data_IF_809918132969
#
_entry.id   IF_809918132969
#
_cell.length_a   1.000
_cell.length_b   1.000
_cell.length_c   1.000
_cell.angle_alpha   90.00
_cell.angle_beta   90.00
_cell.angle_gamma   90.00
#
_symmetry.space_group_name_H-M   'P 1'
#
loop_
_entity.id
_entity.type
_entity.pdbx_description
1 polymer ?
#
# COMPACT_ATOMS: atom_id res chain seq x y z
N UNK A 1 0.34 -5.04 30.40
CA UNK A 1 0.92 -4.01 29.26
C UNK A 1 2.63 -3.62 29.27
N UNK A 2 3.10 -4.44 28.27
CA UNK A 2 4.15 -3.71 28.01
C UNK A 2 4.49 -2.35 27.46
N UNK A 3 5.81 -1.37 27.87
CA UNK A 3 6.20 -0.21 27.26
C UNK A 3 6.40 -1.02 26.04
N UNK A 4 5.88 -0.18 25.07
CA UNK A 4 6.60 -0.21 23.80
C UNK A 4 8.27 0.54 24.08
N UNK A 5 9.28 -0.09 23.31
CA UNK A 5 10.70 0.47 23.42
C UNK A 5 10.50 1.48 22.84
N UNK A 6 11.40 2.79 23.26
CA UNK A 6 11.28 4.41 23.65
C UNK A 6 12.51 4.33 22.06
N UNK A 7 12.36 4.86 20.41
CA UNK A 7 12.66 5.16 19.39
C UNK A 7 13.81 5.89 20.18
N UNK A 8 14.95 5.25 19.61
CA UNK A 8 16.60 5.82 20.44
C UNK A 8 17.10 6.25 18.85
N UNK A 9 18.06 7.19 18.83
CA UNK A 9 19.14 7.29 17.42
C UNK A 9 19.58 5.72 16.86
N UNK A 10 19.99 5.02 18.31
CA UNK A 10 20.72 3.77 18.00
C UNK A 10 20.06 2.97 17.59
N UNK A 11 18.81 2.72 17.74
CA UNK A 11 17.92 2.32 17.34
C UNK A 11 17.74 1.90 15.89
N UNK A 12 17.20 3.14 15.44
CA UNK A 12 17.56 3.59 13.67
C UNK A 12 18.50 3.34 13.29
N UNK A 13 19.69 3.88 13.79
CA UNK A 13 21.16 3.28 13.00
C UNK A 13 21.11 2.06 12.57
N UNK A 14 20.78 1.20 13.65
CA UNK A 14 20.80 -0.22 13.83
C UNK A 14 19.92 -0.69 12.76
N UNK A 15 18.85 -0.30 12.48
CA UNK A 15 17.88 -0.10 11.66
C UNK A 15 18.09 -0.05 10.40
N UNK A 16 18.88 1.02 10.15
CA UNK A 16 18.95 1.13 8.61
C UNK A 16 20.08 0.57 8.31
N UNK A 17 21.44 -0.14 9.11
CA UNK A 17 21.69 -0.72 8.63
C UNK A 17 21.46 -2.46 8.07
N UNK A 18 20.02 -3.17 9.07
CA UNK A 18 19.67 -4.22 8.61
C UNK A 18 18.56 -3.79 7.11
N UNK A 19 18.25 -2.84 7.28
CA UNK A 19 16.94 -2.58 6.15
C UNK A 19 17.70 -1.72 5.13
N UNK A 20 18.44 -1.35 5.13
CA UNK A 20 19.24 -0.59 3.65
C UNK A 20 18.54 1.00 3.37
N UNK A 21 17.61 1.10 4.34
CA UNK A 21 16.71 2.35 4.59
C UNK A 21 17.32 3.56 4.89
N UNK A 22 17.46 4.50 4.48
CA UNK A 22 17.90 6.21 5.05
C UNK A 22 17.05 6.37 5.94
N UNK A 23 18.00 7.31 7.19
CA UNK A 23 16.92 7.54 8.25
C UNK A 23 15.60 8.16 7.87
N UNK A 24 15.60 9.20 6.64
CA UNK A 24 14.30 9.48 6.78
C UNK A 24 13.00 8.11 5.95
N UNK A 25 13.43 7.37 5.47
CA UNK A 25 12.73 6.93 5.12
C UNK A 25 12.21 5.60 6.32
N UNK A 26 13.29 5.34 7.01
CA UNK A 26 12.94 4.44 8.30
C UNK A 26 11.97 5.34 9.02
N UNK A 27 12.32 6.59 9.54
CA UNK A 27 11.37 7.16 10.25
C UNK A 27 10.09 7.06 9.77
N UNK A 28 10.20 7.61 8.16
CA UNK A 28 7.93 7.48 7.48
C UNK A 28 8.03 6.31 7.54
N UNK A 29 8.47 4.98 7.42
CA UNK A 29 8.17 3.91 7.84
C UNK A 29 7.72 3.78 9.22
N UNK A 30 8.34 4.16 10.20
CA UNK A 30 8.10 4.30 11.67
C UNK A 30 6.44 5.04 12.15
N UNK A 31 6.53 6.40 11.66
CA UNK A 31 5.53 7.51 11.34
C UNK A 31 3.83 6.17 10.95
N UNK A 32 4.18 5.85 9.85
CA UNK A 32 3.28 5.03 9.10
C UNK A 32 2.29 3.93 10.03
N UNK A 33 3.32 2.93 10.90
CA UNK A 33 3.44 1.79 11.67
C UNK A 33 2.55 2.58 12.91
N UNK A 34 3.19 3.71 13.17
CA UNK A 34 2.22 4.04 14.64
C UNK A 34 0.80 4.56 14.33
N UNK A 35 0.47 5.52 13.21
CA UNK A 35 -0.58 5.64 12.27
C UNK A 35 -1.56 4.68 12.10
N UNK A 36 -1.25 3.28 11.33
CA UNK A 36 -1.77 2.37 11.67
C UNK A 36 -2.26 1.18 12.74
N UNK A 37 -1.34 1.43 14.10
CA UNK A 37 -1.73 1.31 15.17
C UNK A 37 -2.90 2.30 15.75
N UNK A 38 -2.59 3.20 15.28
CA UNK A 38 -3.93 4.07 16.81
C UNK A 38 -4.72 3.64 15.63
N UNK A 39 -5.03 4.14 14.14
CA UNK A 39 -6.47 3.63 13.74
C UNK A 39 -7.03 2.19 14.13
N UNK A 40 -6.28 1.03 14.07
CA UNK A 40 -6.59 -0.29 14.48
C UNK A 40 -6.53 -0.29 15.57
N UNK A 41 -6.44 0.50 16.67
CA UNK A 41 -6.77 0.22 18.10
C UNK A 41 -7.13 1.49 19.04
N UNK A 42 -8.00 2.23 18.24
CA UNK A 42 -8.64 3.43 18.28
C UNK A 42 -10.41 2.78 18.01
N UNK A 43 -11.11 4.24 18.63
CA UNK A 43 -12.66 3.90 18.27
C UNK A 43 -13.20 3.59 16.73
N UNK A 44 -12.67 4.25 16.11
CA UNK A 44 -12.64 3.98 14.18
C UNK A 44 -12.05 2.39 14.46
N UNK A 45 -11.46 1.90 14.22
CA UNK A 45 -10.80 0.59 14.33
C UNK A 45 -11.72 -0.19 12.85
N UNK A 46 -12.91 -0.35 12.80
CA UNK A 46 -13.82 -0.82 12.39
C UNK A 46 -13.97 -0.56 11.06
N UNK A 47 -13.64 0.73 11.18
CA UNK A 47 -14.42 1.76 9.63
C UNK A 47 -13.09 2.23 8.66
N UNK A 48 -11.95 2.32 9.29
CA UNK A 48 -10.72 2.14 7.87
C UNK A 48 -10.24 0.91 7.84
N UNK A 49 -10.52 0.25 6.86
CA UNK A 49 -9.71 -0.86 5.61
C UNK A 49 -8.34 -0.67 5.54
N UNK A 50 -7.26 -1.18 5.79
CA UNK A 50 -6.19 -0.90 5.48
C UNK A 50 -6.06 -1.75 3.84
N UNK A 51 -5.43 -0.81 3.15
CA UNK A 51 -4.85 -1.30 1.63
C UNK A 51 -3.71 -0.56 1.23
N UNK A 52 -3.63 -0.64 -0.17
CA UNK A 52 -2.35 -0.45 -0.96
C UNK A 52 -1.04 -1.46 -0.96
N UNK A 53 0.17 -0.76 -0.45
CA UNK A 53 1.34 -1.48 -0.52
C UNK A 53 1.64 -1.32 0.94
N UNK A 54 1.50 -0.64 1.67
CA UNK A 54 1.27 -1.25 3.51
C UNK A 54 0.71 -2.36 3.60
N UNK A 55 -0.40 -2.69 2.87
CA UNK A 55 -1.39 -3.91 3.64
C UNK A 55 -0.10 -4.66 2.94
N UNK A 56 0.18 -4.75 1.97
CA UNK A 56 0.87 -5.94 1.00
C UNK A 56 1.99 -6.39 1.79
N UNK A 57 3.14 -5.09 2.38
CA UNK A 57 4.56 -5.50 2.82
C UNK A 57 4.18 -5.61 4.38
N UNK A 58 2.97 -5.53 5.10
CA UNK A 58 3.11 -5.81 6.58
C UNK A 58 2.12 -7.21 7.09
N UNK A 59 1.05 -7.17 6.08
CA UNK A 59 0.46 -8.53 6.07
C UNK A 59 0.47 -9.99 5.64
N UNK A 60 0.54 -9.39 4.24
CA UNK A 60 0.76 -10.39 3.41
C UNK A 60 2.49 -10.79 3.05
N UNK A 61 3.45 -9.89 3.62
CA UNK A 61 5.04 -9.95 3.56
C UNK A 61 5.19 -9.84 2.31
N UNK A 62 5.35 -9.01 1.47
CA UNK A 62 6.04 -8.46 0.75
C UNK A 62 7.50 -7.66 0.82
N UNK A 63 8.21 -8.52 -0.45
CA UNK A 63 9.26 -7.98 0.03
C UNK A 63 10.01 -6.28 -0.21
N UNK A 64 8.87 -5.83 -1.01
CA UNK A 64 8.70 -4.53 -1.25
C UNK A 64 8.44 -3.48 -0.35
N UNK A 65 9.00 -2.56 -0.12
CA UNK A 65 8.99 -2.03 1.04
C UNK A 65 7.88 -0.55 0.66
N UNK A 66 6.81 -0.34 1.30
CA UNK A 66 5.99 0.71 1.21
C UNK A 66 6.24 1.99 2.39
N UNK A 67 7.05 2.64 1.43
CA UNK A 67 7.82 3.61 2.57
C UNK A 67 6.89 5.19 2.92
N UNK A 68 6.19 5.82 1.77
CA UNK A 68 5.80 6.91 1.96
C UNK A 68 3.76 6.44 2.39
N UNK A 69 3.11 5.78 1.57
CA UNK A 69 1.82 6.02 1.69
C UNK A 69 1.34 5.39 2.32
N UNK A 70 -0.25 5.54 3.55
CA UNK A 70 -0.90 4.73 3.89
C UNK A 70 -2.47 5.05 3.15
N UNK A 71 -2.67 3.89 2.79
CA UNK A 71 -3.75 3.78 2.17
C UNK A 71 -4.89 3.30 2.57
N UNK A 72 -6.39 4.03 3.04
CA UNK A 72 -7.46 3.18 3.79
C UNK A 72 -9.11 3.37 2.53
N UNK A 73 -9.11 2.39 2.85
CA UNK A 73 -10.99 2.84 2.43
C UNK A 73 -11.85 2.79 3.85
N UNK A 74 -13.04 3.66 3.56
CA UNK A 74 -13.67 3.81 4.42
C UNK A 74 -14.99 2.93 4.28
N UNK A 75 -15.56 2.30 5.44
CA UNK A 75 -16.27 1.54 5.25
C UNK A 75 -17.87 1.99 4.78
N UNK A 76 -18.44 3.37 5.41
CA UNK A 76 -19.39 3.88 5.00
C UNK A 76 -19.25 4.54 3.64
N UNK A 77 -20.21 4.87 3.60
CA UNK A 77 -20.94 5.65 1.93
C UNK A 77 -20.37 7.15 2.10
N UNK A 78 -20.03 7.37 3.16
CA UNK A 78 -19.89 8.95 3.36
C UNK A 78 -18.28 9.31 3.92
N UNK A 79 -17.55 9.45 3.42
CA UNK A 79 -15.94 9.67 4.43
C UNK A 79 -16.39 10.70 5.11
N UNK A 80 -15.59 10.89 6.06
CA UNK A 80 -15.81 11.88 7.26
C UNK A 80 -15.43 13.34 6.78
N UNK A 81 -15.27 14.53 7.33
CA UNK A 81 -14.76 15.92 6.74
C UNK A 81 -13.80 15.69 7.03
N UNK A 82 -12.70 16.44 6.67
CA UNK A 82 -11.40 17.20 6.98
C UNK A 82 -11.25 17.56 8.12
N UNK A 83 -11.50 18.19 9.08
CA UNK A 83 -11.60 18.26 10.83
C UNK A 83 -11.97 17.11 11.35
N UNK A 84 -13.04 16.10 10.97
CA UNK A 84 -13.07 15.08 11.50
C UNK A 84 -11.76 13.89 11.47
N UNK A 85 -11.48 13.57 9.81
CA UNK A 85 -10.23 13.33 9.59
C UNK A 85 -9.07 13.67 9.99
N UNK A 86 -9.02 14.96 10.28
CA UNK A 86 -7.54 15.71 11.05
C UNK A 86 -7.69 14.51 12.59
N UNK A 87 -8.89 15.26 13.55
CA UNK A 87 -9.16 14.10 14.96
C UNK A 87 -8.44 12.84 14.45
N UNK A 88 -9.20 12.20 13.98
CA UNK A 88 -8.96 10.38 13.72
C UNK A 88 -7.47 10.09 13.21
N UNK A 89 -7.15 10.73 12.37
CA UNK A 89 -5.30 10.37 12.17
C UNK A 89 -4.44 11.19 13.45
N UNK A 90 -4.80 11.74 14.14
CA UNK A 90 -3.78 12.53 14.92
C UNK A 90 -3.67 11.17 16.72
N UNK A 91 -2.44 11.12 15.98
CA UNK A 91 -1.32 10.13 16.85
C UNK A 91 -1.23 11.18 18.07
N UNK A 92 -1.78 10.30 19.44
CA UNK A 92 -0.93 11.16 20.83
C UNK A 92 0.45 11.12 21.08
N UNK A 93 1.05 11.66 21.09
CA UNK A 93 2.50 11.46 21.87
C UNK A 93 2.50 10.25 23.12
N UNK A 94 2.92 9.00 22.40
CA UNK A 94 3.04 8.07 22.85
C UNK A 94 3.97 7.37 22.90
N UNK A 95 5.05 6.96 23.72
CA UNK A 95 6.17 6.40 23.28
C UNK A 95 6.90 6.92 22.72
N UNK A 96 7.28 8.38 22.81
CA UNK A 96 7.96 9.13 22.22
C UNK A 96 7.56 9.92 20.62
N UNK A 97 6.74 9.33 20.19
CA UNK A 97 6.01 9.70 18.90
C UNK A 97 4.60 9.63 18.66
N UNK A 98 4.54 11.40 17.95
CA UNK A 98 3.36 11.79 17.69
C UNK A 98 3.46 12.80 16.58
N UNK A 99 2.39 12.50 15.84
CA UNK A 99 1.59 13.15 14.54
C UNK A 99 0.55 13.66 14.46
N UNK A 100 0.49 14.80 14.26
CA UNK A 100 0.02 16.26 13.64
C UNK A 100 -0.17 16.20 12.13
N UNK A 101 -1.43 15.85 11.86
CA UNK A 101 -2.31 16.26 10.70
C UNK A 101 -2.61 17.41 10.34
N UNK A 102 -2.83 18.50 11.29
CA UNK A 102 -3.44 19.70 11.28
C UNK A 102 -2.82 20.51 10.25
N UNK A 103 -1.38 20.53 10.12
CA UNK A 103 -0.74 21.35 8.72
C UNK A 103 -0.52 20.49 7.67
N UNK A 104 -1.12 19.72 7.27
CA UNK A 104 -0.88 18.70 5.60
C UNK A 104 -1.82 19.20 5.10
N UNK A 105 -1.20 19.25 3.60
CA UNK A 105 -2.13 19.77 2.68
C UNK A 105 -3.47 18.52 2.14
N UNK A 106 -4.48 18.73 2.58
CA UNK A 106 -5.64 18.27 2.38
C UNK A 106 -6.02 18.57 0.55
N UNK A 107 -6.09 17.28 -0.03
CA UNK A 107 -6.92 17.33 -1.70
C UNK A 107 -8.38 16.89 -1.16
N UNK A 108 -9.09 17.23 -1.72
CA UNK A 108 -10.71 16.83 -1.58
C UNK A 108 -11.02 16.13 -3.11
N UNK A 109 -11.53 15.46 -3.38
CA UNK A 109 -12.47 15.17 -4.50
C UNK A 109 -14.15 14.37 -3.78
N UNK A 110 -14.85 14.18 -4.66
CA UNK A 110 -16.29 13.26 -4.42
C UNK A 110 -16.30 12.49 -3.26
N UNK A 111 -15.22 11.67 -3.61
CA UNK A 111 -14.77 10.30 -2.83
C UNK A 111 -13.44 10.09 -2.12
N UNK A 112 -12.63 10.69 -2.40
CA UNK A 112 -11.22 10.96 -2.31
C UNK A 112 -10.90 12.13 -0.83
N UNK A 113 -10.17 11.87 0.13
CA UNK A 113 -9.44 12.44 1.00
C UNK A 113 -7.72 11.95 1.12
N UNK A 114 -7.16 12.89 0.80
CA UNK A 114 -5.59 12.74 0.46
C UNK A 114 -4.82 14.25 1.54
N UNK A 115 -4.02 13.34 2.25
CA UNK A 115 -3.73 14.60 3.41
C UNK A 115 -2.13 13.96 2.94
N UNK A 116 -1.23 15.16 2.93
CA UNK A 116 0.39 15.31 2.79
C UNK A 116 0.62 16.01 3.08
N UNK A 117 2.03 15.62 3.75
CA UNK A 117 3.32 16.49 4.54
C UNK A 117 2.67 16.90 6.09
N UNK A 118 1.94 15.87 6.65
CA UNK A 118 1.76 15.70 8.06
C UNK A 118 3.31 15.33 8.73
N UNK A 119 3.09 16.38 9.86
CA UNK A 119 4.49 16.64 10.60
C UNK A 119 4.61 15.14 11.73
N UNK A 120 5.17 14.66 12.05
CA UNK A 120 5.38 13.78 13.44
C UNK A 120 7.01 14.71 14.07
N UNK A 121 6.83 14.02 14.99
CA UNK A 121 8.08 14.20 15.88
C UNK A 121 8.21 12.74 17.13
N UNK A 122 9.73 12.97 17.14
CA UNK A 122 9.61 11.58 18.20
C UNK A 122 10.96 12.48 19.17
N UNK A 123 10.16 12.35 20.27
CA UNK A 123 10.92 13.05 21.86
C UNK A 123 12.38 12.94 22.02
N UNK A 124 12.70 11.72 21.68
CA UNK A 124 14.13 11.43 22.28
C UNK A 124 15.07 11.75 21.22
N UNK A 125 14.69 12.02 19.72
CA UNK A 125 15.38 12.48 18.80
C UNK A 125 15.66 14.15 18.94
N UNK A 126 14.23 14.68 19.27
CA UNK A 126 14.12 16.18 18.80
C UNK A 126 14.80 16.81 20.28
N UNK A 127 15.05 16.40 21.36
CA UNK A 127 15.58 16.82 22.57
C UNK A 127 17.00 17.31 21.97
N UNK A 128 17.95 16.56 21.16
CA UNK A 128 19.41 17.26 20.56
C UNK A 128 18.97 18.64 19.30
N UNK A 129 17.71 18.58 19.23
CA UNK A 129 17.52 19.55 17.59
C UNK A 129 16.40 19.90 17.62
N UNK A 130 15.90 20.97 18.93
CA UNK A 130 14.80 21.62 19.22
C UNK A 130 15.12 22.81 18.23
N UNK A 131 14.30 22.74 17.00
CA UNK A 131 14.41 24.05 16.07
C UNK A 131 13.92 23.89 14.53
N UNK A 132 13.59 22.56 14.07
CA UNK A 132 13.59 22.60 12.76
C UNK A 132 12.36 20.95 12.78
N UNK A 133 11.07 21.08 13.13
CA UNK A 133 10.11 20.24 12.48
C UNK A 133 10.93 19.62 11.69
N UNK A 134 11.11 18.19 11.66
CA UNK A 134 10.99 17.36 10.06
C UNK A 134 9.96 17.42 9.10
N UNK A 135 9.44 18.16 8.74
CA UNK A 135 8.31 17.66 7.97
C UNK A 135 8.61 16.63 6.93
N UNK A 136 8.12 15.25 7.36
CA UNK A 136 8.11 14.14 6.47
C UNK A 136 6.92 14.03 5.75
N UNK A 137 7.03 13.97 4.20
CA UNK A 137 5.70 13.65 3.57
C UNK A 137 5.27 11.92 3.63
N UNK A 138 4.74 11.94 4.77
CA UNK A 138 3.71 11.13 4.76
C UNK A 138 2.33 11.14 4.38
N UNK A 139 2.03 10.36 3.23
CA UNK A 139 0.85 10.59 2.37
C UNK A 139 -0.43 9.58 2.98
N UNK A 140 -1.37 10.06 3.31
CA UNK A 140 -2.42 9.42 3.33
C UNK A 140 -3.81 9.47 3.19
N UNK A 141 -3.99 8.35 2.33
CA UNK A 141 -5.36 8.40 1.36
C UNK A 141 -7.02 7.93 1.95
N UNK A 142 -7.63 8.29 2.26
CA UNK A 142 -8.98 7.67 2.78
C UNK A 142 -10.06 7.99 1.49
N UNK A 143 -10.52 6.64 0.89
CA UNK A 143 -11.75 6.71 -0.12
C UNK A 143 -13.09 6.24 0.63
N UNK A 144 -14.33 6.38 0.29
CA UNK A 144 -15.36 5.67 0.25
C UNK A 144 -15.70 4.53 -0.32
N UNK A 145 -16.48 3.35 0.10
CA UNK A 145 -16.95 2.87 -0.30
C UNK A 145 -16.37 2.01 -1.32
N UNK A 146 -14.88 1.58 -1.69
CA UNK A 146 -14.05 0.63 -1.98
C UNK A 146 -13.78 -0.62 -1.82
N UNK A 147 -14.30 -1.11 -0.81
CA UNK A 147 -14.46 -2.36 -0.34
C UNK A 147 -15.59 -3.38 -0.92
N UNK A 148 -15.34 -4.34 -2.02
CA UNK A 148 -16.42 -4.98 -2.06
C UNK A 148 -16.76 -6.30 -1.30
N UNK A 149 -15.44 -7.02 -1.11
CA UNK A 149 -15.18 -8.50 -0.43
C UNK A 149 -15.31 -8.26 1.09
N UNK A 150 -15.94 -6.98 1.53
CA UNK A 150 -15.72 -6.56 3.06
C UNK A 150 -14.48 -6.94 3.57
N UNK A 151 -14.53 -6.28 5.16
CA UNK A 151 -12.99 -6.16 5.54
C UNK A 151 -12.87 -7.41 6.28
N UNK A 152 -11.58 -8.09 6.14
CA UNK A 152 -11.40 -8.96 7.31
C UNK A 152 -10.35 -8.61 8.18
N UNK A 153 -10.13 -9.36 9.41
CA UNK A 153 -9.60 -9.23 10.39
C UNK A 153 -8.19 -9.80 10.14
N UNK A 154 -7.13 -9.12 9.94
CA UNK A 154 -5.40 -9.42 9.44
C UNK A 154 -4.70 -9.13 10.79
N UNK A 155 -3.49 -10.31 10.86
CA UNK A 155 -2.27 -9.67 11.44
C UNK A 155 -1.49 -9.05 10.80
N UNK A 156 -1.25 -7.29 11.38
CA UNK A 156 0.00 -6.41 10.66
C UNK A 156 0.99 -7.08 11.76
N UNK A 157 2.19 -7.22 11.31
CA UNK A 157 3.47 -7.07 11.82
C UNK A 157 4.50 -6.21 11.85
N UNK A 158 4.58 -5.29 12.35
CA UNK A 158 5.34 -4.25 12.69
C UNK A 158 7.10 -4.68 13.14
N UNK A 159 7.81 -4.58 11.63
CA UNK A 159 9.29 -5.09 12.13
C UNK A 159 9.66 -3.61 12.42
N UNK A 160 9.53 -2.44 12.51
CA UNK A 160 10.32 -1.28 12.40
C UNK A 160 11.07 -1.10 13.33
N UNK A 161 10.46 -1.13 14.43
CA UNK A 161 11.21 -0.53 15.93
C UNK A 161 11.80 -1.78 16.82
N UNK A 162 12.22 -2.38 17.42
CA UNK A 162 12.84 -3.43 18.39
C UNK A 162 11.65 -4.27 18.74
N UNK A 163 12.04 -5.41 18.31
CA UNK A 163 10.94 -6.79 18.52
C UNK A 163 9.78 -6.27 17.40
N UNK A 164 8.90 -7.58 16.97
CA UNK A 164 8.09 -7.69 16.03
C UNK A 164 6.85 -7.60 16.94
N UNK A 165 6.45 -6.53 16.86
CA UNK A 165 4.61 -6.09 17.14
C UNK A 165 3.85 -6.88 16.40
N UNK A 166 2.74 -7.38 17.10
CA UNK A 166 1.66 -7.81 15.96
C UNK A 166 0.65 -7.49 16.73
N UNK A 167 -0.69 -6.83 15.88
CA UNK A 167 -1.79 -6.04 16.47
C UNK A 167 -2.93 -6.38 14.99
N UNK A 168 -4.09 -6.61 15.43
CA UNK A 168 -5.19 -6.90 14.38
C UNK A 168 -5.36 -5.58 13.47
N UNK A 169 -5.84 -5.79 11.99
CA UNK A 169 -5.93 -4.74 11.26
C UNK A 169 -7.07 -5.30 10.69
N UNK A 170 -8.10 -4.18 10.32
CA UNK A 170 -8.67 -4.43 8.97
C UNK A 170 -8.79 -4.12 7.79
N UNK A 171 -8.68 -5.09 6.64
CA UNK A 171 -7.85 -4.97 5.74
C UNK A 171 -8.84 -5.64 4.80
N UNK A 172 -7.98 -5.55 3.62
CA UNK A 172 -8.51 -6.03 2.07
C UNK A 172 -8.20 -7.42 1.88
N UNK A 173 -9.14 -8.30 1.19
CA UNK A 173 -8.53 -9.79 0.91
C UNK A 173 -7.45 -9.90 -0.27
N UNK A 174 -6.57 -10.61 -0.41
CA UNK A 174 -5.57 -10.83 -0.86
C UNK A 174 -6.20 -10.24 -2.45
N UNK A 175 -7.17 -11.14 -2.75
CA UNK A 175 -8.54 -11.17 -4.37
C UNK A 175 -8.72 -9.41 -4.40
N UNK A 176 -9.01 -8.41 -3.28
CA UNK A 176 -9.76 -7.09 -3.58
C UNK A 176 -8.06 -6.69 -3.79
N UNK A 177 -7.11 -6.94 -3.12
CA UNK A 177 -5.81 -6.02 -3.34
C UNK A 177 -5.17 -6.40 -4.59
N UNK A 178 -4.99 -7.71 -5.07
CA UNK A 178 -4.68 -8.15 -6.42
C UNK A 178 -5.38 -7.20 -7.10
N UNK A 179 -7.02 -7.21 -7.00
CA UNK A 179 -8.17 -6.22 -8.20
C UNK A 179 -7.60 -5.14 -8.46
N UNK A 180 -7.45 -3.84 -7.25
CA UNK A 180 -6.65 -2.93 -7.27
C UNK A 180 -5.62 -2.41 -7.55
N UNK A 181 -4.46 -3.59 -7.80
CA UNK A 181 -3.14 -3.55 -8.49
C UNK A 181 -3.15 -3.45 -10.14
N UNK A 182 -4.03 -4.66 -10.74
CA UNK A 182 -4.50 -4.54 -11.96
C UNK A 182 -4.97 -3.09 -12.41
N UNK A 183 -6.20 -2.82 -11.50
CA UNK A 183 -6.51 -1.37 -11.93
C UNK A 183 -5.38 -0.21 -11.86
N UNK A 184 -4.84 -0.36 -10.75
CA UNK A 184 -3.74 1.06 -10.90
C UNK A 184 -2.59 0.75 -11.90
N UNK A 185 -2.45 -0.26 -12.26
CA UNK A 185 -1.58 -1.02 -13.67
C UNK A 185 -2.60 -0.80 -14.32
N UNK A 186 -3.49 -0.81 -15.19
CA UNK A 186 -4.43 -0.61 -16.05
C UNK A 186 -4.06 1.00 -16.35
N UNK A 187 -4.24 1.47 -15.38
CA UNK A 187 -4.77 3.25 -15.55
C UNK A 187 -3.56 3.68 -15.36
N UNK A 188 -2.55 3.79 -14.66
CA UNK A 188 -1.29 4.90 -14.57
C UNK A 188 0.18 4.01 -15.24
N UNK A 189 0.05 2.54 -15.78
CA UNK A 189 1.04 2.11 -16.62
C UNK A 189 2.43 1.75 -15.61
N UNK A 190 2.39 2.27 -14.12
CA UNK A 190 3.35 2.57 -13.23
C UNK A 190 4.13 0.76 -13.04
N UNK A 191 5.38 0.62 -13.10
CA UNK A 191 5.97 -0.70 -12.48
C UNK A 191 5.38 -1.46 -11.25
N UNK A 192 5.16 -0.82 -10.18
CA UNK A 192 5.23 -0.84 -8.81
C UNK A 192 3.98 -1.53 -8.61
N UNK A 193 2.95 -1.35 -9.25
CA UNK A 193 1.98 -2.29 -9.38
C UNK A 193 2.16 -3.91 -10.15
N UNK A 194 2.90 -3.81 -10.89
CA UNK A 194 3.42 -5.12 -12.16
C UNK A 194 4.09 -5.87 -10.62
N UNK A 195 5.09 -5.35 -9.99
CA UNK A 195 5.72 -5.74 -9.29
C UNK A 195 4.86 -6.60 -7.95
N UNK A 196 3.64 -5.65 -7.56
CA UNK A 196 3.01 -6.45 -6.32
C UNK A 196 2.10 -7.67 -7.11
N UNK A 197 1.72 -7.56 -8.22
CA UNK A 197 0.70 -9.16 -8.78
C UNK A 197 2.08 -9.95 -8.72
N UNK A 198 3.32 -9.44 -9.34
CA UNK A 198 4.24 -10.57 -9.41
C UNK A 198 4.41 -11.52 -8.03
N UNK A 199 4.47 -10.47 -7.16
CA UNK A 199 4.84 -11.11 -5.66
C UNK A 199 3.50 -11.77 -5.16
N UNK A 200 2.18 -11.20 -5.23
CA UNK A 200 0.83 -12.25 -5.31
C UNK A 200 1.05 -13.37 -6.21
N UNK A 201 1.59 -12.81 -7.38
CA UNK A 201 1.18 -14.92 -7.84
C UNK A 201 2.23 -15.46 -8.04
N UNK A 202 3.65 -15.33 -6.81
CA UNK A 202 5.06 -15.87 -6.67
C UNK A 202 4.54 -17.22 -5.69
N UNK A 203 4.68 -15.88 -4.46
CA UNK A 203 3.82 -16.34 -2.88
C UNK A 203 3.00 -16.35 -2.72
N UNK A 204 1.75 -16.19 -3.12
CA UNK A 204 0.22 -16.45 -2.57
C UNK A 204 -0.84 -17.28 -3.63
N UNK A 205 0.14 -18.06 -4.75
CA UNK A 205 -0.77 -18.78 -5.99
C UNK A 205 -1.67 -19.56 -5.34
N UNK A 206 -1.49 -20.11 -4.41
CA UNK A 206 -1.91 -21.63 -3.78
C UNK A 206 -3.26 -21.27 -2.79
N UNK A 207 -3.69 -19.85 -2.44
CA UNK A 207 -4.23 -19.37 -1.68
C UNK A 207 -5.15 -18.05 -2.18
N UNK A 208 -4.96 -17.71 -3.56
CA UNK A 208 -5.80 -16.88 -4.27
C UNK A 208 -6.89 -17.45 -4.80
N UNK A 209 -8.12 -16.77 -4.73
CA UNK A 209 -9.13 -17.31 -5.47
C UNK A 209 -9.16 -16.62 -7.09
N UNK A 210 -8.48 -17.37 -7.77
CA UNK A 210 -8.91 -16.13 -8.99
C UNK A 210 -9.99 -16.56 -10.01
N UNK A 211 -11.12 -16.87 -9.25
CA UNK A 211 -12.66 -17.08 -9.98
C UNK A 211 -13.02 -15.39 -8.97
N UNK A 212 -13.03 -15.20 -8.08
CA UNK A 212 -13.43 -14.14 -7.43
C UNK A 212 -12.55 -13.15 -7.43
N UNK A 213 -11.14 -12.76 -7.57
CA UNK A 213 -10.57 -12.09 -7.74
C UNK A 213 -10.72 -11.40 -9.23
N UNK A 214 -11.05 -12.59 -10.46
CA UNK A 214 -12.12 -11.81 -11.42
C UNK A 214 -13.41 -11.01 -11.50
N UNK A 215 -13.77 -11.51 -10.84
CA UNK A 215 -15.30 -10.85 -10.22
C UNK A 215 -15.03 -9.95 -9.54
N UNK A 216 -13.97 -9.59 -8.70
CA UNK A 216 -13.93 -7.99 -8.02
C UNK A 216 -13.24 -7.24 -9.00
N UNK A 217 -12.30 -7.89 -10.01
CA UNK A 217 -11.59 -6.81 -11.53
C UNK A 217 -12.93 -6.19 -12.18
N UNK A 218 -14.08 -6.98 -12.35
CA UNK A 218 -14.75 -6.51 -13.04
C UNK A 218 -15.98 -5.35 -12.43
N UNK A 219 -16.02 -5.37 -11.27
CA UNK A 219 -16.76 -5.09 -10.42
C UNK A 219 -15.80 -3.43 -9.91
N UNK A 220 -14.59 -3.33 -9.58
CA UNK A 220 -13.46 -2.14 -9.68
C UNK A 220 -13.87 -1.60 -10.84
N UNK A 221 -13.50 -2.35 -12.24
CA UNK A 221 -13.07 -1.36 -13.18
C UNK A 221 -14.95 -0.74 -13.61
N UNK A 222 -15.77 -1.22 -13.87
CA UNK A 222 -17.41 -0.73 -13.48
C UNK A 222 -17.45 0.38 -12.54
N UNK A 223 -17.11 0.52 -11.51
CA UNK A 223 -17.18 1.42 -10.43
C UNK A 223 -16.32 2.47 -11.18
N UNK A 224 -15.07 2.37 -11.63
CA UNK A 224 -14.01 3.05 -11.61
C UNK A 224 -14.42 4.22 -12.98
N UNK A 225 -15.16 3.46 -13.68
CA UNK A 225 -15.49 3.81 -15.33
C UNK A 225 -16.85 5.30 -14.79
N UNK A 226 -17.79 4.32 -13.97
CA UNK A 226 -18.76 4.94 -13.28
C UNK A 226 -18.56 6.24 -12.89
N UNK A 227 -17.44 6.07 -12.22
CA UNK A 227 -16.68 7.97 -10.97
C UNK A 227 -16.02 8.48 -12.20
N UNK A 228 -15.94 8.35 -13.22
CA UNK A 228 -15.30 9.33 -14.54
C UNK A 228 -13.86 9.88 -13.94
N UNK A 229 -13.44 9.51 -13.10
CA UNK A 229 -11.92 9.41 -12.53
C UNK A 229 -10.83 9.49 -13.80
N UNK A 230 -11.06 8.62 -14.16
CA UNK A 230 -9.86 8.02 -15.41
C UNK A 230 -10.61 8.15 -16.83
N UNK A 231 -10.20 9.33 -17.69
CA UNK A 231 -10.43 9.73 -18.93
C UNK A 231 -10.44 8.58 -19.79
N UNK A 232 -9.29 7.66 -19.81
CA UNK A 232 -8.65 6.75 -20.80
C UNK A 232 -8.48 5.33 -20.12
N UNK A 233 -9.53 4.94 -19.26
CA UNK A 233 -9.37 3.38 -19.02
C UNK A 233 -9.91 2.61 -19.89
N UNK A 234 -8.85 1.36 -19.65
CA UNK A 234 -9.38 0.87 -20.80
C UNK A 234 -10.62 -0.59 -20.61
N UNK A 235 -11.08 -1.03 -21.11
CA UNK A 235 -12.05 -1.96 -20.50
C UNK A 235 -11.27 -2.75 -19.69
N UNK A 236 -11.99 -4.23 -19.30
CA UNK A 236 -11.58 -5.20 -18.70
C UNK A 236 -11.19 -6.39 -20.30
N UNK A 237 -11.90 -6.22 -21.11
CA UNK A 237 -11.58 -6.82 -22.52
C UNK A 237 -10.67 -6.09 -23.11
N UNK A 238 -10.15 -5.32 -23.52
CA UNK A 238 -9.45 -4.55 -23.81
C UNK A 238 -7.98 -4.62 -23.22
N UNK A 239 -8.07 -4.29 -21.84
CA UNK A 239 -6.79 -4.89 -21.11
C UNK A 239 -6.73 -6.09 -20.98
N UNK A 240 -7.70 -7.20 -21.21
CA UNK A 240 -6.96 -8.80 -21.23
C UNK A 240 -6.30 -8.96 -22.29
N UNK A 241 -6.69 -7.93 -23.45
CA UNK A 241 -6.40 -8.05 -24.48
C UNK A 241 -4.91 -7.37 -25.52
N UNK A 242 -4.79 -7.07 -24.49
CA UNK A 242 -2.94 -6.20 -24.48
C UNK A 242 -2.65 -6.40 -22.99
N UNK A 243 -2.50 -7.14 -22.47
CA UNK A 243 -2.22 -7.20 -21.00
C UNK A 243 -0.55 -7.98 -21.13
N UNK A 244 -0.25 -9.19 -22.31
CA UNK A 244 1.02 -9.29 -22.32
C UNK A 244 1.63 -8.87 -24.19
N UNK A 245 0.68 -7.66 -24.45
CA UNK A 245 1.21 -6.92 -25.39
C UNK A 245 2.83 -6.58 -25.65
N UNK A 246 3.65 -6.86 -26.43
CA UNK A 246 5.32 -6.45 -26.43
C UNK A 246 5.44 -4.55 -25.98
N UNK A 247 5.06 -4.23 -27.22
CA UNK A 247 4.95 -2.37 -26.11
C UNK A 247 4.11 -2.34 -24.92
N UNK A 248 3.68 -3.03 -24.36
CA UNK A 248 3.28 -2.82 -22.76
C UNK A 248 4.30 -2.90 -22.02
N UNK A 249 4.65 -4.35 -22.29
CA UNK A 249 5.91 -5.01 -21.42
C UNK A 249 7.09 -4.04 -21.76
N UNK A 250 7.59 -4.14 -22.84
CA UNK A 250 8.06 -2.78 -23.13
C UNK A 250 8.78 -1.40 -22.29
N UNK A 251 7.91 -0.64 -22.19
CA UNK A 251 7.12 0.27 -21.17
C UNK A 251 7.48 0.07 -19.70
N UNK A 252 6.96 -1.35 -19.34
CA UNK A 252 6.45 -1.89 -17.99
C UNK A 252 8.19 -2.37 -17.85
N UNK A 253 8.94 -2.86 -18.54
CA UNK A 253 10.65 -2.53 -18.36
C UNK A 253 11.24 -1.66 -18.34
N UNK A 254 10.65 -0.64 -19.28
CA UNK A 254 11.54 0.64 -19.19
C UNK A 254 11.42 1.45 -17.17
N UNK A 255 10.27 1.35 -17.32
CA UNK A 255 9.23 2.06 -15.90
C UNK A 255 10.17 1.38 -14.95
N UNK A 256 10.49 -0.05 -14.61
CA UNK A 256 10.90 -0.89 -14.06
C UNK A 256 12.52 -0.43 -13.75
N UNK A 257 13.26 -0.88 -14.47
CA UNK A 257 14.44 0.10 -14.70
C UNK A 257 14.93 1.23 -13.98
N UNK A 258 13.72 2.42 -14.21
CA UNK A 258 14.11 3.40 -13.71
C UNK A 258 13.65 3.56 -12.13
N UNK A 259 12.81 2.89 -11.82
CA UNK A 259 11.76 2.78 -10.77
C UNK A 259 13.11 1.55 -9.56
N UNK A 260 13.66 0.62 -10.08
CA UNK A 260 14.54 0.23 -9.47
C UNK A 260 15.60 0.41 -8.64
N UNK A 261 15.77 0.56 -7.32
CA UNK A 261 16.71 1.01 -6.56
C UNK A 261 15.82 2.51 -6.12
N UNK A 262 15.35 2.74 -6.63
CA UNK A 262 14.68 4.10 -5.99
C UNK A 262 13.63 4.00 -4.55
N UNK A 263 12.84 4.86 -4.37
CA UNK A 263 12.08 5.24 -2.53
C UNK A 263 10.90 4.08 -3.82
N UNK A 264 10.67 4.66 -4.85
CA UNK A 264 9.51 3.69 -5.37
C UNK A 264 9.76 1.87 -5.33
N UNK A 265 10.32 1.33 -5.64
CA UNK A 265 10.84 -0.21 -5.42
C UNK A 265 12.00 -0.52 -5.22
N UNK A 266 11.87 -0.09 -3.52
CA UNK A 266 13.13 -0.96 -2.65
C UNK A 266 12.94 -2.48 -2.47
N UNK A 267 13.66 -2.95 -2.81
CA UNK A 267 13.85 -4.68 -2.69
C UNK A 267 15.33 -4.98 -1.59
N UNK A 268 14.78 -5.64 -0.72
CA UNK A 268 16.07 -6.27 -0.07
C UNK A 268 17.13 -7.18 -0.61
N UNK A 269 18.39 -6.96 0.24
CA UNK A 269 19.32 -7.90 -0.75
C UNK A 269 19.15 -9.30 -0.69
N UNK A 270 18.58 -9.44 0.29
CA UNK A 270 18.05 -11.03 0.23
C UNK A 270 17.01 -11.77 -1.11
N UNK A 271 16.11 -10.77 -1.17
CA UNK A 271 15.38 -10.80 -2.61
C UNK A 271 16.11 -10.49 -3.96
N UNK A 272 16.72 -9.84 -3.90
CA UNK A 272 17.73 -9.71 -5.17
C UNK A 272 18.72 -11.13 -5.62
N UNK A 273 18.94 -11.60 -4.40
CA UNK A 273 19.90 -12.97 -4.44
C UNK A 273 18.85 -14.22 -4.72
N UNK A 274 17.71 -14.33 -4.13
CA UNK A 274 16.64 -14.92 -4.48
C UNK A 274 16.22 -16.09 -6.17
N UNK A 275 16.62 -17.07 -5.67
CA UNK A 275 15.82 -17.74 -6.83
C UNK A 275 14.75 -17.56 -7.28
N UNK A 276 14.28 -17.21 -8.77
CA UNK A 276 12.54 -16.46 -9.03
C UNK A 276 12.63 -15.07 -8.62
N UNK A 277 13.92 -14.23 -8.21
CA UNK A 277 13.57 -13.19 -7.91
C UNK A 277 12.94 -11.81 -8.35
N UNK A 278 12.18 -11.31 -7.85
CA UNK A 278 11.24 -10.12 -8.28
C UNK A 278 12.84 -9.01 -8.46
N UNK A 279 13.30 -9.30 -8.46
CA UNK A 279 14.72 -7.83 -8.99
C UNK A 279 15.39 -8.28 -10.48
N UNK A 280 14.65 -9.57 -11.18
CA UNK A 280 14.59 -10.01 -12.71
C UNK A 280 13.37 -9.53 -13.09
N UNK A 281 13.09 -8.91 -14.10
CA UNK A 281 11.86 -8.29 -14.99
C UNK A 281 11.47 -9.42 -15.56
N UNK A 282 12.20 -10.74 -15.79
CA UNK A 282 11.68 -11.81 -16.60
C UNK A 282 10.98 -12.45 -15.62
N UNK A 283 11.42 -12.34 -14.12
CA UNK A 283 10.75 -13.36 -13.64
C UNK A 283 9.37 -12.52 -13.16
N UNK A 284 9.39 -11.59 -12.86
CA UNK A 284 8.07 -10.61 -12.81
C UNK A 284 7.20 -10.76 -13.67
N UNK A 285 7.64 -10.36 -15.18
CA UNK A 285 6.70 -10.93 -16.31
C UNK A 285 6.09 -12.58 -16.21
N UNK A 286 7.22 -13.60 -16.23
CA UNK A 286 6.16 -14.83 -16.07
C UNK A 286 5.29 -15.12 -14.82
N UNK A 287 5.19 -14.33 -13.58
CA UNK A 287 4.94 -14.63 -12.65
C UNK A 287 3.22 -14.14 -13.27
N UNK A 288 3.35 -12.78 -13.13
CA UNK A 288 2.24 -12.10 -13.85
C UNK A 288 1.43 -12.77 -14.98
N UNK A 289 2.26 -13.19 -15.82
CA UNK A 289 1.35 -14.00 -17.20
C UNK A 289 0.53 -15.28 -16.96
N UNK A 290 1.18 -16.21 -15.75
CA UNK A 290 1.16 -17.34 -15.39
C UNK A 290 -0.01 -16.99 -14.38
N UNK A 291 -0.03 -16.43 -13.96
CA UNK A 291 -1.29 -15.96 -12.64
C UNK A 291 -2.60 -15.31 -13.23
N UNK A 292 -1.54 -14.21 -13.61
CA UNK A 292 -2.69 -13.02 -13.72
C UNK A 292 -3.75 -12.97 -15.35
N UNK A 293 -3.07 -13.49 -15.90
CA UNK A 293 -3.15 -13.50 -17.89
C UNK A 293 -4.67 -14.55 -17.54
N UNK A 294 -4.61 -15.78 -16.71
CA UNK A 294 -6.15 -16.25 -16.63
C UNK A 294 -7.36 -15.40 -16.15
N UNK A 295 -6.74 -15.19 -14.90
CA UNK A 295 -7.80 -14.38 -14.21
C UNK A 295 -8.70 -13.20 -15.19
N UNK A 296 -7.44 -12.65 -15.85
CA UNK A 296 -8.17 -11.37 -17.00
C UNK A 296 -8.63 -11.94 -18.09
N UNK A 297 -8.51 -12.65 -18.24
CA UNK A 297 -9.56 -13.95 -19.22
C UNK A 297 -10.79 -14.05 -18.48
N UNK A 298 -10.63 -14.62 -17.55
CA UNK A 298 -11.82 -14.67 -16.92
C UNK A 298 -12.65 -13.60 -16.79
N UNK A 299 -12.03 -12.46 -15.99
CA UNK A 299 -13.00 -11.35 -15.56
C UNK A 299 -13.40 -10.99 -17.55
N UNK A 300 -12.65 -10.93 -18.32
CA UNK A 300 -13.02 -10.27 -19.78
C UNK A 300 -14.39 -10.76 -20.53
N UNK A 301 -14.43 -12.73 -19.98
CA UNK A 301 -15.63 -13.39 -19.91
C UNK A 301 -16.99 -13.20 -19.71
N UNK A 302 -17.14 -12.71 -18.01
CA UNK A 302 -17.93 -12.16 -17.08
C UNK A 302 -18.52 -10.56 -17.51
N UNK A 303 -17.49 -9.98 -17.92
CA UNK A 303 -17.55 -8.44 -18.64
C UNK A 303 -18.57 -8.88 -19.39
N UNK A 304 -18.71 -9.55 -20.17
CA UNK A 304 -19.45 -9.79 -21.58
C UNK A 304 -21.18 -10.15 -21.37
N UNK A 305 -21.01 -11.04 -19.80
CA UNK A 305 -22.24 -10.86 -19.88
C UNK A 305 -23.17 -10.50 -18.81
N UNK A 306 -22.63 -9.35 -18.17
CA UNK A 306 -23.25 -8.32 -17.29
C UNK A 306 -23.26 -7.16 -18.08
#
# INVERSE_FOLDING_TARGET
MGTDPITTDELIEARMDETGLTREQLLLVVAKSALVRHLATGPDKDRFVLKGGTLLAHVYKSPRQSVRDADYTYIEPTVPTVPDLVDMLRVPGTNGFYLDPNEAVWTTGTDIYEAKGMKFSIEDITASRRGRGNALDLSVSVRSGECLDGPLPLTYVDTTLAGNSRFSVMGLSLEELGAEKVLGWASKDQSRHYIDLAYIARDHRTVLDGEKAATLICEKFKREKNSGRYRRMPTVSELAATFSAPARIKLMRESWHDDLGTQILFLPEEEERAEGSLADFANVERYVNEVWGPILAEASRQSLHR
#
